data_IF_749725568401
#
_entry.id   IF_749725568401
#
_cell.length_a   1.000
_cell.length_b   1.000
_cell.length_c   1.000
_cell.angle_alpha   90.00
_cell.angle_beta   90.00
_cell.angle_gamma   90.00
#
_symmetry.space_group_name_H-M   'P 1'
#
loop_
_entity.id
_entity.type
_entity.pdbx_description
1 polymer ?
#
# COMPACT_ATOMS: atom_id res chain seq x y z
N UNK A 1 -27.68 6.61 -8.93
CA UNK A 1 -26.82 7.22 -9.21
C UNK A 1 -26.03 7.95 -8.30
N UNK A 2 -25.21 7.36 -7.96
CA UNK A 2 -23.88 7.56 -6.71
C UNK A 2 -22.88 7.85 -6.99
N UNK A 3 -22.59 9.21 -6.91
CA UNK A 3 -21.16 9.61 -7.41
C UNK A 3 -20.31 8.92 -6.56
N UNK A 4 -19.23 8.09 -7.07
CA UNK A 4 -17.74 7.96 -6.71
C UNK A 4 -17.37 9.32 -6.66
N UNK A 5 -17.79 9.82 -5.20
CA UNK A 5 -17.11 11.25 -4.74
C UNK A 5 -15.10 10.92 -4.46
N UNK A 6 -14.15 11.71 -5.21
CA UNK A 6 -13.57 12.01 -5.56
C UNK A 6 -12.80 10.96 -4.26
N UNK A 7 -11.28 10.21 -4.67
CA UNK A 7 -10.13 9.87 -3.60
C UNK A 7 -9.59 11.20 -3.28
N UNK A 8 -9.57 11.63 -1.73
CA UNK A 8 -8.30 12.48 -1.36
C UNK A 8 -7.42 11.89 -1.29
N UNK A 9 -6.56 12.65 -1.56
CA UNK A 9 -4.76 12.50 -1.47
C UNK A 9 -3.90 13.46 -1.12
N UNK A 10 -3.48 13.38 -0.05
CA UNK A 10 -2.20 14.16 0.66
C UNK A 10 -1.01 13.77 0.67
N UNK A 11 -0.08 14.56 0.37
CA UNK A 11 1.33 14.70 -0.06
C UNK A 11 2.08 15.28 1.61
N UNK A 12 3.24 14.44 1.83
CA UNK A 12 4.37 15.31 2.22
C UNK A 12 3.90 15.34 3.95
N UNK A 13 4.63 15.81 4.78
CA UNK A 13 4.71 16.06 6.32
C UNK A 13 4.11 17.04 7.06
N UNK A 14 3.58 17.63 5.92
CA UNK A 14 3.11 18.96 6.50
C UNK A 14 1.60 18.96 6.43
N UNK A 15 0.94 18.29 6.17
CA UNK A 15 -0.61 18.20 6.01
C UNK A 15 -1.05 19.13 5.36
N UNK A 16 -0.62 19.64 4.30
CA UNK A 16 -1.43 20.72 3.08
C UNK A 16 -1.60 19.67 1.95
N UNK A 17 -3.02 19.42 1.66
CA UNK A 17 -3.64 18.97 0.80
C UNK A 17 -3.12 19.14 -0.52
N UNK A 18 -2.62 18.69 -1.31
CA UNK A 18 -2.30 19.17 -2.70
C UNK A 18 -2.33 18.36 -3.87
N UNK A 19 -3.43 18.43 -4.27
CA UNK A 19 -3.94 18.26 -5.87
C UNK A 19 -4.25 16.77 -5.89
N UNK A 20 -5.81 16.01 -6.06
CA UNK A 20 -6.32 15.34 -6.39
C UNK A 20 -5.75 14.47 -7.51
N UNK A 21 -4.94 13.15 -7.75
CA UNK A 21 -4.81 12.81 -8.50
C UNK A 21 -5.52 11.23 -8.19
N UNK A 22 -6.84 11.52 -9.75
CA UNK A 22 -7.68 10.19 -9.88
C UNK A 22 -7.24 8.71 -9.16
N UNK A 23 -7.90 7.59 -8.37
CA UNK A 23 -7.37 6.72 -8.04
C UNK A 23 -7.98 6.29 -10.35
N UNK A 24 -7.35 5.21 -10.94
CA UNK A 24 -7.26 4.65 -12.15
C UNK A 24 -9.02 4.11 -11.87
N UNK A 25 -10.09 4.31 -12.06
CA UNK A 25 -11.34 3.88 -11.80
C UNK A 25 -11.44 2.32 -11.84
N UNK A 26 -10.24 1.85 -13.05
CA UNK A 26 -10.28 0.42 -12.30
C UNK A 26 -9.73 -0.12 -11.62
N UNK A 27 -9.58 0.43 -10.20
CA UNK A 27 -8.34 0.20 -9.21
C UNK A 27 -9.53 -0.18 -8.05
N UNK A 28 -10.67 0.87 -7.57
CA UNK A 28 -11.32 0.54 -7.14
C UNK A 28 -12.20 -0.58 -6.69
N UNK A 29 -12.55 -1.52 -6.03
CA UNK A 29 -13.66 -2.30 -5.80
C UNK A 29 -14.89 -1.91 -6.30
N UNK A 30 -15.22 -2.67 -7.29
CA UNK A 30 -16.97 -2.02 -7.31
C UNK A 30 -17.33 -1.95 -6.57
N UNK A 31 -18.38 -1.05 -6.48
CA UNK A 31 -18.87 0.07 -5.24
C UNK A 31 -19.60 -1.40 -4.71
N UNK A 32 -19.95 -2.42 -5.47
CA UNK A 32 -20.88 -3.25 -4.93
C UNK A 32 -19.96 -4.17 -3.71
N UNK A 33 -18.45 -4.60 -4.34
CA UNK A 33 -18.27 -5.25 -3.25
C UNK A 33 -17.40 -5.18 -2.26
N UNK A 34 -17.26 -4.14 -2.07
CA UNK A 34 -16.86 -3.20 -0.52
C UNK A 34 -18.33 -3.60 0.26
N UNK A 35 -19.61 -2.60 -0.27
CA UNK A 35 -20.77 -2.52 0.19
C UNK A 35 -21.22 -4.04 0.66
N UNK A 36 -20.54 -5.18 -0.26
CA UNK A 36 -21.12 -6.86 -0.12
C UNK A 36 -20.34 -7.37 0.98
N UNK A 37 -18.96 -7.03 1.08
CA UNK A 37 -18.69 -7.63 2.71
C UNK A 37 -18.55 -7.02 3.57
N UNK A 38 -19.20 -5.33 3.77
CA UNK A 38 -20.05 -4.87 5.06
C UNK A 38 -21.35 -5.42 5.28
N UNK A 39 -21.40 -6.07 4.15
CA UNK A 39 -23.67 -6.70 4.33
C UNK A 39 -22.87 -8.36 4.76
N UNK A 40 -22.15 -9.17 4.38
CA UNK A 40 -22.10 -10.48 4.34
C UNK A 40 -21.51 -10.24 5.66
N UNK A 41 -20.60 -9.74 6.42
CA UNK A 41 -19.45 -9.81 7.53
C UNK A 41 -20.29 -8.36 8.86
N UNK A 42 -21.40 -7.88 8.25
CA UNK A 42 -22.67 -7.31 8.93
C UNK A 42 -21.85 -6.00 9.99
N UNK A 43 -20.72 -5.52 9.22
CA UNK A 43 -20.07 -4.42 9.59
C UNK A 43 -20.38 -3.38 9.48
N UNK A 44 -20.55 -2.64 10.64
CA UNK A 44 -20.87 -1.45 11.05
C UNK A 44 -20.25 -0.13 10.26
N UNK A 45 -18.82 0.08 10.16
CA UNK A 45 -18.16 0.38 9.37
C UNK A 45 -16.83 -0.11 8.70
N UNK A 46 -16.55 0.44 7.84
CA UNK A 46 -15.46 -0.60 6.92
C UNK A 46 -14.85 0.73 5.93
N UNK A 47 -13.60 0.82 6.31
CA UNK A 47 -12.60 1.99 5.54
C UNK A 47 -11.34 1.03 4.51
N UNK A 48 -11.27 1.10 3.40
CA UNK A 48 -10.33 0.39 2.79
C UNK A 48 -9.58 1.71 2.10
N UNK A 49 -8.41 1.59 2.56
CA UNK A 49 -7.09 2.91 2.08
C UNK A 49 -5.93 1.72 1.40
N UNK A 50 -5.08 2.69 0.87
CA UNK A 50 -4.01 2.25 0.00
C UNK A 50 -3.46 3.32 0.33
N UNK A 51 -1.84 3.09 0.79
CA UNK A 51 -0.61 3.96 0.74
C UNK A 51 0.26 3.84 -0.30
N UNK A 52 0.35 4.78 -0.88
CA UNK A 52 1.60 4.94 -2.31
C UNK A 52 3.05 6.08 -1.53
N UNK A 53 4.19 4.75 -1.36
CA UNK A 53 5.11 5.61 -0.75
C UNK A 53 6.28 6.11 -2.50
N UNK A 54 6.34 7.31 -2.74
CA UNK A 54 7.42 7.62 -4.18
C UNK A 54 8.56 7.24 -3.52
N UNK A 55 9.38 7.66 -4.55
CA UNK A 55 11.23 7.55 -4.18
C UNK A 55 11.50 8.95 -3.81
N UNK A 56 10.88 9.78 -3.90
CA UNK A 56 11.03 11.01 -2.71
C UNK A 56 10.77 11.17 -1.61
N UNK A 57 10.17 9.79 -1.45
CA UNK A 57 9.84 9.66 0.07
C UNK A 57 8.14 10.04 0.51
N UNK A 58 7.55 10.58 -0.41
CA UNK A 58 6.34 11.24 -1.00
C UNK A 58 4.94 10.34 -0.61
N UNK A 59 4.58 10.43 0.50
CA UNK A 59 3.61 9.22 0.46
C UNK A 59 2.13 10.26 0.80
N UNK A 60 1.53 9.11 -0.02
CA UNK A 60 -0.10 9.91 -0.44
C UNK A 60 -0.66 8.36 0.39
N UNK A 61 -2.29 9.11 0.96
CA UNK A 61 -2.55 7.79 1.27
C UNK A 61 -3.91 8.08 0.07
N UNK A 62 -4.31 7.05 -0.30
CA UNK A 62 -5.96 6.99 -1.23
C UNK A 62 -6.84 6.69 -0.03
N UNK A 63 -7.84 6.98 -0.65
CA UNK A 63 -9.31 6.05 0.58
C UNK A 63 -9.94 5.39 -0.62
N UNK A 64 -10.01 4.23 -0.96
CA UNK A 64 -10.74 3.20 -1.87
C UNK A 64 -12.03 3.39 -1.77
N UNK A 65 -12.89 3.21 -0.56
CA UNK A 65 -13.61 3.25 0.17
C UNK A 65 -13.70 3.32 1.46
N UNK A 66 -14.87 4.15 1.84
CA UNK A 66 -15.24 4.33 3.41
C UNK A 66 -16.81 4.75 3.74
N UNK A 67 -17.15 3.86 4.96
CA UNK A 67 -18.13 4.30 6.04
C UNK A 67 -17.62 5.49 6.67
N UNK A 68 -16.80 5.63 6.95
CA UNK A 68 -16.01 6.89 7.69
C UNK A 68 -16.80 7.98 7.28
N UNK A 69 -17.40 9.14 8.50
CA UNK A 69 -17.66 10.78 8.26
C UNK A 69 -16.48 12.12 7.73
N UNK A 70 -16.60 11.71 7.12
CA UNK A 70 -15.51 12.88 6.17
C UNK A 70 -14.66 13.98 7.72
N UNK A 71 -15.61 13.93 8.79
CA UNK A 71 -14.71 14.56 9.78
C UNK A 71 -13.41 13.56 10.09
N UNK A 72 -14.12 12.33 10.51
CA UNK A 72 -13.13 10.93 11.19
C UNK A 72 -12.12 11.13 10.16
N UNK A 73 -12.71 11.01 8.97
CA UNK A 73 -11.34 10.96 7.47
C UNK A 73 -10.36 12.20 7.74
N UNK A 74 -11.07 13.13 7.57
CA UNK A 74 -9.99 14.38 7.53
C UNK A 74 -9.28 14.24 8.85
N UNK A 75 -9.16 13.87 9.74
CA UNK A 75 -8.41 13.74 11.52
C UNK A 75 -7.47 12.87 11.04
N UNK A 76 -8.07 11.30 10.63
CA UNK A 76 -7.18 10.36 10.54
C UNK A 76 -6.36 10.45 9.86
N UNK A 77 -6.23 11.64 8.82
CA UNK A 77 -5.26 12.19 7.74
C UNK A 77 -4.16 13.16 8.37
N UNK A 78 -4.70 13.88 8.98
CA UNK A 78 -4.31 15.10 9.79
C UNK A 78 -3.34 14.53 11.09
N UNK A 79 -3.37 13.68 11.56
CA UNK A 79 -2.85 12.46 12.67
C UNK A 79 -2.38 11.37 12.54
N UNK A 80 -2.20 11.24 10.32
CA UNK A 80 -0.91 10.18 9.89
C UNK A 80 -1.52 8.71 10.10
N UNK A 81 -2.54 8.36 10.59
CA UNK A 81 -3.14 6.95 10.86
C UNK A 81 -2.68 6.06 10.44
N UNK A 82 -2.91 6.39 9.27
CA UNK A 82 -2.66 5.27 8.08
C UNK A 82 -1.09 5.21 7.98
N UNK A 83 -0.20 5.86 8.40
CA UNK A 83 1.52 5.79 8.45
C UNK A 83 2.06 6.06 9.41
N UNK A 84 1.34 6.14 10.82
CA UNK A 84 1.75 6.36 12.01
C UNK A 84 2.08 4.57 13.23
N UNK A 85 1.82 4.92 14.08
CA UNK A 85 2.34 4.09 15.04
C UNK A 85 1.26 2.96 14.69
N UNK A 86 -0.05 3.03 14.41
CA UNK A 86 -1.26 2.16 14.50
C UNK A 86 -0.72 0.88 13.44
N UNK A 87 -0.59 1.88 12.14
CA UNK A 87 -0.79 0.75 10.64
C UNK A 87 0.98 0.25 11.00
N UNK A 88 1.49 0.82 11.61
CA UNK A 88 3.08 0.24 11.97
C UNK A 88 3.38 -1.18 13.20
N UNK A 89 2.15 -0.72 13.90
CA UNK A 89 2.15 -2.17 14.96
C UNK A 89 1.11 -3.46 14.10
N UNK A 90 -0.11 -2.66 13.71
CA UNK A 90 -0.69 -3.16 13.04
C UNK A 90 0.38 -4.80 11.88
N UNK A 91 1.28 -3.93 11.14
CA UNK A 91 2.46 -4.71 10.24
C UNK A 91 3.08 -5.63 10.81
N UNK A 92 3.10 -5.49 12.11
CA UNK A 92 4.01 -5.80 13.31
C UNK A 92 3.44 -7.26 13.92
N UNK A 93 2.75 -7.28 14.11
CA UNK A 93 1.38 -8.29 14.82
C UNK A 93 1.13 -9.47 14.22
N UNK A 94 0.96 -10.25 14.39
CA UNK A 94 0.51 -11.30 14.33
C UNK A 94 -0.18 -11.72 13.39
N UNK A 95 -0.35 -12.22 11.89
CA UNK A 95 -1.12 -12.33 10.97
C UNK A 95 -1.49 -11.05 10.09
N UNK A 96 -0.75 -9.72 10.75
CA UNK A 96 -0.78 -8.52 10.41
C UNK A 96 -2.51 -7.98 10.95
N UNK A 97 -2.83 -8.05 12.41
CA UNK A 97 -3.66 -7.44 12.66
C UNK A 97 -4.10 -7.28 13.96
N UNK A 98 -4.38 -5.82 14.28
CA UNK A 98 -4.73 -5.55 15.86
C UNK A 98 -6.39 -5.45 15.61
N UNK A 99 -6.76 -6.01 17.28
CA UNK A 99 -7.98 -5.79 18.04
C UNK A 99 -8.11 -4.86 18.32
N UNK A 100 -9.36 -4.65 18.65
CA UNK A 100 -10.03 -3.71 19.54
C UNK A 100 -9.27 -3.22 20.98
N UNK A 101 -8.61 -4.54 21.32
CA UNK A 101 -8.20 -4.35 23.02
C UNK A 101 -6.82 -3.78 22.55
N UNK A 102 -6.01 -4.43 21.02
CA UNK A 102 -5.19 -3.84 21.13
C UNK A 102 -4.99 -2.28 20.83
N UNK A 103 -6.21 -1.63 20.19
CA UNK A 103 -6.45 -0.64 19.44
C UNK A 103 -6.62 0.54 20.47
N UNK A 104 -7.21 -0.20 22.00
CA UNK A 104 -7.53 0.37 22.89
C UNK A 104 -6.45 0.93 23.83
N UNK A 105 -5.24 0.33 23.67
CA UNK A 105 -4.06 0.24 24.39
C UNK A 105 -4.05 1.89 24.66
N UNK A 106 -3.61 2.56 26.01
CA UNK A 106 -3.23 3.53 26.30
C UNK A 106 -2.20 4.63 25.64
N UNK A 107 -0.71 3.51 25.07
CA UNK A 107 0.72 3.53 25.40
C UNK A 107 0.30 4.03 23.91
N UNK A 108 -0.51 3.05 23.17
CA UNK A 108 -0.53 2.98 21.66
C UNK A 108 -1.88 4.31 20.81
N UNK A 109 -2.74 4.40 21.40
CA UNK A 109 -2.93 5.75 21.45
C UNK A 109 -2.62 7.05 21.21
N UNK A 110 -1.78 7.15 22.33
CA UNK A 110 -0.99 8.12 22.64
C UNK A 110 0.28 8.25 21.44
N UNK A 111 0.43 7.61 21.52
CA UNK A 111 1.42 7.51 20.33
C UNK A 111 1.22 7.98 18.55
N UNK A 112 -0.19 7.04 18.59
CA UNK A 112 -0.78 7.39 17.26
C UNK A 112 -1.68 8.58 17.20
N UNK A 113 -1.65 9.87 18.59
CA UNK A 113 -2.02 11.35 17.92
C UNK A 113 -3.46 10.79 18.17
N UNK A 114 -3.97 9.43 18.17
CA UNK A 114 -5.59 8.82 18.50
C UNK A 114 -6.37 9.74 19.87
N UNK A 115 -7.52 10.48 19.69
CA UNK A 115 -7.96 10.52 20.77
C UNK A 115 -8.85 9.09 21.64
N UNK A 116 -9.19 9.67 22.99
CA UNK A 116 -10.12 8.38 23.44
C UNK A 116 -11.87 9.08 22.34
N UNK A 117 -11.77 10.53 22.46
CA UNK A 117 -13.36 10.74 21.53
C UNK A 117 -13.47 10.25 20.50
N UNK A 118 -12.10 10.21 19.69
CA UNK A 118 -12.06 9.77 17.68
C UNK A 118 -12.67 7.86 18.09
N UNK A 119 -11.74 7.25 18.74
CA UNK A 119 -12.06 6.00 19.39
C UNK A 119 -13.49 5.61 19.55
N UNK A 120 -14.30 6.25 20.29
CA UNK A 120 -15.09 6.43 20.67
C UNK A 120 -16.74 6.85 19.97
N UNK A 121 -16.32 7.72 18.65
CA UNK A 121 -17.01 8.02 17.75
C UNK A 121 -17.42 6.75 17.00
N UNK A 122 -15.89 5.84 16.75
CA UNK A 122 -15.39 4.74 15.74
C UNK A 122 -15.95 3.71 16.34
N UNK A 123 -16.52 3.83 17.75
CA UNK A 123 -16.54 2.55 18.42
C UNK A 123 -15.56 1.30 18.06
N UNK A 124 -15.70 0.04 18.47
CA UNK A 124 -14.88 -1.34 18.03
C UNK A 124 -14.06 -0.87 16.66
N UNK A 125 -12.90 -0.85 16.96
CA UNK A 125 -12.14 -1.46 15.40
C UNK A 125 -11.04 -2.08 15.52
N UNK A 126 -11.04 -3.04 14.49
CA UNK A 126 -10.37 -3.89 13.86
C UNK A 126 -9.26 -3.06 12.88
N UNK A 127 -7.81 -3.26 12.68
CA UNK A 127 -6.83 -2.99 12.11
C UNK A 127 -6.08 -3.90 11.25
N UNK A 128 -6.76 -4.50 10.04
CA UNK A 128 -6.06 -5.06 9.00
C UNK A 128 -5.05 -4.32 7.92
N UNK A 129 -3.46 -4.62 8.26
CA UNK A 129 -2.99 -3.98 7.54
C UNK A 129 -1.91 -5.31 6.93
N UNK A 130 -1.52 -4.95 5.49
CA UNK A 130 -1.00 -5.78 4.77
C UNK A 130 0.62 -5.54 4.86
N UNK A 131 2.13 -6.15 4.83
CA UNK A 131 3.40 -5.53 5.10
C UNK A 131 3.41 -4.90 3.70
N UNK A 132 4.38 -4.07 4.00
CA UNK A 132 4.44 -3.10 2.74
C UNK A 132 5.47 -3.70 1.98
N UNK A 133 4.83 -3.54 0.52
CA UNK A 133 5.74 -4.46 -0.44
C UNK A 133 5.83 -3.38 -1.38
N UNK A 134 6.86 -2.83 -2.30
CA UNK A 134 6.99 -2.05 -3.50
C UNK A 134 6.75 -0.91 -3.05
N UNK A 135 7.00 0.28 -1.61
CA UNK A 135 6.07 1.05 -1.51
C UNK A 135 4.79 1.31 -1.61
N UNK A 136 4.25 0.14 -1.51
CA UNK A 136 2.72 -0.08 -1.74
C UNK A 136 2.03 -0.56 -0.58
N UNK A 137 1.40 0.13 0.50
CA UNK A 137 0.99 -0.58 1.61
C UNK A 137 -0.83 -0.64 1.14
N UNK A 138 -1.57 -1.51 2.22
CA UNK A 138 -3.24 -1.22 1.96
C UNK A 138 -3.47 -1.91 3.90
N UNK A 139 -4.26 -1.07 3.91
CA UNK A 139 -4.96 -1.35 4.96
C UNK A 139 -6.42 -1.57 5.25
N UNK A 140 -7.26 -2.11 5.89
CA UNK A 140 -8.54 -2.13 6.28
C UNK A 140 -8.95 -1.91 7.66
N UNK A 141 -10.08 -0.91 7.75
CA UNK A 141 -10.58 -0.78 9.23
C UNK A 141 -11.51 -1.20 9.55
N UNK A 142 -11.96 -2.31 10.15
CA UNK A 142 -13.44 -2.61 10.00
C UNK A 142 -13.96 -2.42 11.75
N UNK A 143 -15.16 -1.90 11.79
CA UNK A 143 -16.03 -1.93 12.74
C UNK A 143 -17.46 -2.54 13.28
N UNK A 144 -17.06 -2.89 14.48
CA UNK A 144 -18.74 -3.52 14.61
C UNK A 144 -19.39 -3.45 16.04
N UNK A 145 -20.39 -2.42 16.05
CA UNK A 145 -20.80 -2.36 17.89
C UNK A 145 -20.77 -3.34 18.79
N UNK A 146 -21.02 -5.18 17.87
CA UNK A 146 -20.89 -6.07 18.32
C UNK A 146 -19.50 -6.52 18.75
N UNK A 147 -19.12 -7.12 19.73
CA UNK A 147 -18.11 -7.91 19.63
C UNK A 147 -17.72 -9.32 18.16
N UNK A 148 -16.84 -8.94 17.83
CA UNK A 148 -16.63 -10.30 16.78
C UNK A 148 -16.38 -11.50 17.70
N UNK A 149 -17.20 -12.32 17.32
CA UNK A 149 -16.76 -13.62 17.39
C UNK A 149 -15.16 -14.49 16.81
N UNK A 150 -14.23 -15.34 17.93
CA UNK A 150 -13.16 -15.53 17.03
C UNK A 150 -13.06 -15.77 15.54
N UNK A 151 -14.44 -16.41 14.94
CA UNK A 151 -14.67 -17.43 13.86
C UNK A 151 -14.78 -15.54 13.09
N UNK A 152 -15.52 -15.03 13.30
CA UNK A 152 -15.98 -13.33 12.74
C UNK A 152 -14.32 -13.19 12.33
N UNK A 153 -13.14 -12.66 13.57
CA UNK A 153 -12.10 -12.40 13.25
C UNK A 153 -11.02 -13.20 12.37
N UNK A 154 -10.95 -14.36 12.01
CA UNK A 154 -10.56 -15.34 11.59
C UNK A 154 -11.46 -15.35 9.60
N UNK A 155 -12.30 -15.24 9.79
CA UNK A 155 -13.18 -14.57 8.21
C UNK A 155 -12.85 -13.64 7.76
N UNK A 156 -12.64 -12.79 8.71
CA UNK A 156 -12.12 -11.65 8.13
C UNK A 156 -10.39 -11.18 7.59
N UNK A 157 -10.19 -11.90 8.51
CA UNK A 157 -8.07 -12.34 8.48
C UNK A 157 -8.22 -12.16 6.77
N UNK A 158 -9.28 -13.87 6.87
CA UNK A 158 -9.13 -14.88 5.79
C UNK A 158 -9.42 -14.05 4.60
N UNK A 159 -10.26 -13.05 4.65
CA UNK A 159 -11.05 -12.51 3.80
C UNK A 159 -9.94 -11.12 3.05
N UNK A 160 -9.83 -10.29 4.19
CA UNK A 160 -8.87 -9.35 4.22
C UNK A 160 -8.15 -8.90 3.77
N UNK A 161 -6.90 -9.93 3.93
CA UNK A 161 -6.22 -9.90 3.42
C UNK A 161 -5.35 -10.28 2.38
N UNK A 162 -6.17 -11.48 1.70
CA UNK A 162 -6.32 -11.78 0.00
C UNK A 162 -6.77 -11.00 -0.39
N UNK A 163 -7.93 -10.31 -0.69
CA UNK A 163 -8.42 -8.87 -0.99
C UNK A 163 -7.48 -7.83 -1.12
N UNK A 164 -6.46 -7.33 -0.01
CA UNK A 164 -5.79 -6.10 -0.07
C UNK A 164 -4.67 -6.71 -0.91
N UNK A 165 -4.24 -8.04 -0.33
CA UNK A 165 -3.16 -7.89 -0.85
C UNK A 165 -3.41 -8.25 -2.81
N UNK A 166 -4.11 -8.83 -3.42
CA UNK A 166 -4.78 -8.97 -4.77
C UNK A 166 -5.03 -7.10 -5.21
N UNK A 167 -5.86 -6.04 -4.15
CA UNK A 167 -5.87 -4.88 -4.72
C UNK A 167 -4.75 -4.21 -4.86
N UNK A 168 -3.84 -4.24 -4.05
CA UNK A 168 -1.97 -3.81 -4.08
C UNK A 168 -1.42 -4.56 -5.47
N UNK A 169 -1.53 -6.06 -5.68
CA UNK A 169 -0.81 -6.12 -6.85
C UNK A 169 -1.52 -5.73 -8.00
N UNK A 170 -2.86 -5.33 -8.32
CA UNK A 170 -3.28 -4.43 -9.40
C UNK A 170 -3.17 -2.91 -9.37
N UNK A 171 -2.63 -2.99 -8.26
CA UNK A 171 -2.04 -1.12 -8.14
C UNK A 171 -1.15 -1.33 -8.94
N UNK A 172 0.06 -1.47 -8.13
CA UNK A 172 1.47 -1.76 -8.73
C UNK A 172 1.43 -2.71 -10.52
N UNK A 173 0.45 -3.18 -11.04
CA UNK A 173 0.23 -3.49 -12.52
C UNK A 173 -0.54 -1.97 -13.13
N UNK A 174 -1.48 -1.72 -12.48
CA UNK A 174 -2.24 -0.45 -13.35
C UNK A 174 -1.55 0.85 -13.22
N UNK A 175 -1.03 1.33 -11.98
CA UNK A 175 -0.73 2.51 -11.94
C UNK A 175 0.88 3.17 -12.96
N UNK A 176 1.36 1.99 -13.84
CA UNK A 176 2.16 2.28 -14.40
C UNK A 176 3.66 3.04 -14.21
N UNK A 177 3.28 2.82 -12.72
CA UNK A 177 4.50 3.18 -12.07
C UNK A 177 5.62 2.12 -12.21
N UNK A 178 6.31 2.09 -12.53
CA UNK A 178 7.56 0.25 -12.09
C UNK A 178 7.60 1.25 -11.02
N UNK A 179 8.40 0.77 -10.10
CA UNK A 179 9.29 1.18 -9.11
C UNK A 179 10.42 1.51 -9.57
N UNK A 180 10.66 2.74 -10.03
CA UNK A 180 11.69 3.20 -11.56
C UNK A 180 13.00 2.71 -11.03
N UNK A 181 13.38 2.30 -11.68
CA UNK A 181 15.01 1.61 -12.04
C UNK A 181 15.73 2.79 -11.46
N UNK A 182 16.67 2.72 -10.75
CA UNK A 182 17.85 3.61 -10.22
C UNK A 182 18.42 3.71 -11.91
N UNK A 183 19.01 4.91 -11.53
CA UNK A 183 19.88 5.31 -12.68
C UNK A 183 20.82 4.26 -13.33
N UNK A 184 21.38 3.66 -12.27
CA UNK A 184 22.55 2.69 -12.32
C UNK A 184 22.23 1.16 -12.85
N UNK A 185 20.58 1.05 -12.14
CA UNK A 185 20.14 -0.26 -12.48
C UNK A 185 19.54 0.06 -14.11
N UNK A 186 19.01 1.43 -14.62
CA UNK A 186 19.14 1.63 -16.05
C UNK A 186 20.35 1.04 -16.91
N UNK A 187 21.39 1.50 -16.52
CA UNK A 187 22.75 1.95 -17.41
C UNK A 187 23.12 0.30 -17.31
N UNK A 188 22.47 -0.94 -16.38
CA UNK A 188 23.13 -2.43 -16.43
C UNK A 188 22.32 -2.42 -17.45
N UNK A 189 20.90 -2.76 -17.49
CA UNK A 189 20.23 -2.91 -18.57
C UNK A 189 20.27 -2.43 -20.42
N UNK A 190 20.87 -1.47 -19.82
CA UNK A 190 20.65 -0.79 -21.31
C UNK A 190 22.49 -1.58 -22.03
N UNK A 191 22.83 -1.84 -20.94
CA UNK A 191 23.92 -2.58 -21.71
C UNK A 191 24.33 -4.26 -21.67
N UNK A 192 23.16 -4.52 -21.28
CA UNK A 192 22.42 -5.82 -21.47
C UNK A 192 21.86 -6.28 -21.98
N UNK A 193 20.62 -5.36 -22.76
CA UNK A 193 19.79 -5.07 -24.21
C UNK A 193 21.28 -5.35 -25.16
N UNK A 194 21.95 -4.64 -25.33
CA UNK A 194 23.20 -4.83 -26.42
C UNK A 194 24.22 -5.85 -26.41
N UNK A 195 23.57 -6.80 -25.53
CA UNK A 195 24.60 -8.57 -25.42
C UNK A 195 25.90 -8.17 -24.43
N UNK A 196 25.78 -7.27 -23.32
CA UNK A 196 27.44 -7.09 -22.86
C UNK A 196 27.34 -8.10 -21.41
N UNK A 197 28.35 -8.95 -21.18
CA UNK A 197 28.13 -9.78 -19.82
C UNK A 197 28.48 -8.52 -18.99
N UNK A 198 28.10 -9.46 -17.47
CA UNK A 198 28.25 -8.61 -16.09
C UNK A 198 30.01 -8.10 -16.20
N UNK A 199 30.67 -8.82 -16.61
CA UNK A 199 32.00 -8.63 -16.50
C UNK A 199 32.61 -7.43 -17.28
N UNK A 200 31.73 -7.18 -18.58
CA UNK A 200 31.98 -5.93 -19.44
C UNK A 200 31.42 -4.70 -18.73
N UNK A 201 30.02 -5.00 -18.00
CA UNK A 201 29.29 -4.02 -17.49
C UNK A 201 29.94 -3.72 -16.37
N UNK A 202 31.04 -4.28 -15.51
CA UNK A 202 31.40 -3.73 -14.34
C UNK A 202 32.54 -2.67 -14.92
N UNK A 203 33.05 -3.46 -15.93
CA UNK A 203 34.42 -2.45 -16.75
C UNK A 203 34.12 -1.18 -17.27
N UNK A 204 32.60 -1.12 -17.60
CA UNK A 204 32.33 -0.39 -18.39
C UNK A 204 32.04 1.01 -17.20
N UNK A 205 31.08 0.78 -16.32
CA UNK A 205 30.94 1.25 -15.03
C UNK A 205 31.66 1.70 -13.65
N UNK A 206 32.99 1.50 -14.15
CA UNK A 206 34.09 1.31 -12.95
C UNK A 206 33.12 0.68 -11.66
N UNK A 207 32.67 -0.74 -11.80
CA UNK A 207 32.51 -0.80 -9.99
C UNK A 207 32.72 -2.73 -10.44
N UNK A 208 32.38 -3.40 -9.03
CA UNK A 208 32.68 -4.84 -9.14
C UNK A 208 31.41 -5.51 -9.79
N UNK A 209 31.54 -6.83 -10.01
CA UNK A 209 30.85 -7.47 -11.15
C UNK A 209 29.44 -8.00 -10.22
N UNK A 210 30.15 -8.39 -8.77
CA UNK A 210 29.08 -8.32 -7.62
C UNK A 210 28.10 -7.66 -7.85
N UNK A 211 28.30 -5.80 -7.78
CA UNK A 211 27.36 -4.67 -7.43
C UNK A 211 26.97 -5.03 -8.84
N UNK A 212 27.30 -5.10 -9.96
CA UNK A 212 26.09 -5.58 -11.09
C UNK A 212 25.39 -6.42 -11.17
N UNK A 213 25.68 -7.59 -10.78
CA UNK A 213 24.56 -8.67 -10.60
C UNK A 213 23.85 -8.09 -9.09
N UNK A 214 24.17 -7.26 -8.09
CA UNK A 214 23.30 -6.92 -7.35
C UNK A 214 22.15 -5.64 -7.99
N UNK A 215 22.71 -4.85 -9.16
CA UNK A 215 21.71 -4.12 -9.41
C UNK A 215 21.13 -5.25 -10.77
N UNK A 216 21.26 -6.40 -11.02
CA UNK A 216 20.19 -6.98 -11.70
C UNK A 216 19.37 -6.97 -11.33
N UNK A 217 19.40 -8.14 -9.98
CA UNK A 217 18.80 -8.84 -9.14
C UNK A 217 17.78 -7.89 -8.33
N UNK A 218 18.26 -6.48 -7.86
CA UNK A 218 17.32 -5.26 -7.67
C UNK A 218 16.17 -4.46 -8.62
N UNK A 219 16.59 -4.59 -10.12
CA UNK A 219 16.23 -4.18 -11.12
C UNK A 219 14.98 -5.63 -11.70
N UNK A 220 15.58 -6.92 -11.79
CA UNK A 220 14.39 -7.58 -11.95
C UNK A 220 13.04 -8.02 -10.82
N UNK A 221 13.97 -7.67 -9.41
CA UNK A 221 12.65 -7.97 -8.52
C UNK A 221 11.46 -6.45 -8.70
N UNK A 222 12.28 -5.23 -9.05
CA UNK A 222 11.46 -4.24 -9.50
C UNK A 222 10.21 -4.20 -10.65
N UNK A 223 10.62 -4.88 -12.21
CA UNK A 223 10.38 -5.07 -12.86
C UNK A 223 9.65 -6.58 -13.07
N UNK A 224 9.63 -7.35 -12.06
CA UNK A 224 8.75 -8.42 -11.46
C UNK A 224 9.08 -9.58 -12.29
N UNK A 225 10.33 -9.68 -13.24
CA UNK A 225 10.88 -11.02 -13.70
C UNK A 225 11.73 -11.63 -12.82
N UNK A 226 11.88 -12.90 -13.80
CA UNK A 226 12.00 -14.19 -12.48
C UNK A 226 13.92 -14.33 -12.56
N UNK A 227 14.19 -13.57 -14.09
CA UNK A 227 16.13 -13.36 -14.48
C UNK A 227 16.36 -12.07 -15.05
N UNK A 228 17.76 -12.44 -15.17
CA UNK A 228 18.34 -11.12 -16.23
C UNK A 228 17.39 -10.44 -17.44
N UNK A 229 17.12 -12.01 -18.22
CA UNK A 229 16.37 -11.48 -19.79
C UNK A 229 15.27 -11.37 -19.40
N UNK A 230 14.25 -12.09 -18.63
CA UNK A 230 13.17 -11.68 -18.46
C UNK A 230 12.97 -10.07 -18.07
N UNK A 231 13.83 -9.48 -17.10
CA UNK A 231 13.79 -7.52 -16.94
C UNK A 231 14.33 -7.30 -18.00
N UNK A 232 15.55 -7.68 -18.94
CA UNK A 232 15.62 -6.84 -20.48
C UNK A 232 14.48 -6.85 -21.11
N UNK A 233 13.72 -8.09 -20.95
CA UNK A 233 12.36 -7.91 -21.16
C UNK A 233 11.12 -6.94 -21.44
N UNK A 234 11.34 -7.07 -19.79
CA UNK A 234 10.01 -6.52 -19.12
C UNK A 234 10.47 -4.48 -19.33
N UNK A 235 12.14 -4.10 -19.66
CA UNK A 235 12.62 -3.16 -19.58
C UNK A 235 12.21 -2.36 -20.88
N UNK A 236 12.43 -3.06 -21.94
CA UNK A 236 12.11 -2.66 -23.39
C UNK A 236 10.66 -2.81 -23.85
N UNK A 237 9.93 -3.80 -22.66
CA UNK A 237 8.24 -3.80 -23.32
C UNK A 237 7.61 -2.50 -22.20
N UNK A 238 8.67 -2.60 -21.53
CA UNK A 238 7.98 -0.96 -20.75
C UNK A 238 8.60 0.68 -21.18
N UNK A 239 9.11 0.74 -22.24
CA UNK A 239 9.55 1.66 -22.59
C UNK A 239 11.15 2.59 -21.51
N UNK A 240 11.52 1.78 -20.58
CA UNK A 240 12.49 2.98 -19.72
C UNK A 240 13.92 2.57 -20.39
N UNK A 241 13.93 1.36 -21.29
CA UNK A 241 15.01 1.01 -21.98
C UNK A 241 15.41 0.88 -23.85
N UNK A 242 15.81 1.70 -24.57
CA UNK A 242 15.24 2.13 -26.11
C UNK A 242 16.75 0.85 -26.79
#
# INVERSE_FOLDING_TARGET
>A
MHLIRPTVEFRGSTGVPSSVSSVPTALAPPPTMAEHLRRVLELDHLHLVMMVEDETSDRSVRILFSTWSSRIQARALAAHWHFGTLATAARRARGGVLTPADMTQASLLAEAQVSVADMAELGPQWLFAVPRRAGLASEIWAGRNRPLSAIDEGLIGAIALPLLRSISQRYARLSGKPRRLTPREVECLRWASEGRTSEDIAGLLDIAQTTVETHFKHAAAKLGAQNRSHAVAEALRSGVIA
#
